data_IF_118467667018
#
_entry.id   IF_118467667018
#
_cell.length_a   1.000
_cell.length_b   1.000
_cell.length_c   1.000
_cell.angle_alpha   90.00
_cell.angle_beta   90.00
_cell.angle_gamma   90.00
#
_symmetry.space_group_name_H-M   'P 1'
#
loop_
_entity.id
_entity.type
_entity.pdbx_description
1 polymer ?
#
# COMPACT_ATOMS: atom_id res chain seq x y z
N UNK A 1 20.65 6.00 -7.42
CA UNK A 1 21.15 5.71 -6.33
C UNK A 1 19.81 4.64 -6.00
N UNK A 2 18.93 4.77 -5.17
CA UNK A 2 17.81 3.93 -4.11
C UNK A 2 16.94 2.98 -5.44
N UNK A 3 16.92 3.82 -6.74
CA UNK A 3 15.66 2.97 -7.86
C UNK A 3 16.87 2.07 -8.11
N UNK A 4 18.31 1.90 -8.70
CA UNK A 4 18.99 0.99 -8.92
C UNK A 4 19.23 0.15 -7.57
N UNK A 5 19.22 0.22 -6.74
CA UNK A 5 19.13 -0.91 -5.55
C UNK A 5 18.01 -1.15 -4.89
N UNK A 6 16.88 -0.83 -5.47
CA UNK A 6 15.60 -1.19 -5.26
C UNK A 6 14.93 -2.86 -5.49
N UNK A 7 15.54 -3.52 -7.24
CA UNK A 7 15.86 -4.87 -7.43
C UNK A 7 16.62 -6.00 -6.07
N UNK A 8 17.58 -5.29 -5.23
CA UNK A 8 18.27 -5.95 -4.59
C UNK A 8 17.78 -5.68 -2.96
N UNK A 9 17.07 -4.94 -3.01
CA UNK A 9 16.41 -4.59 -1.46
C UNK A 9 15.09 -5.09 -1.37
N UNK A 10 14.12 -5.56 -2.58
CA UNK A 10 12.96 -6.17 -2.77
C UNK A 10 13.59 -7.77 -2.55
N UNK A 11 14.95 -8.15 -3.01
CA UNK A 11 15.12 -9.41 -2.76
C UNK A 11 15.79 -9.75 -1.32
N UNK A 12 16.15 -8.87 -0.60
CA UNK A 12 16.40 -8.86 0.53
C UNK A 12 15.44 -9.15 1.67
N UNK A 13 14.05 -8.00 1.26
CA UNK A 13 13.18 -8.09 2.05
C UNK A 13 12.21 -9.89 1.56
N UNK A 14 12.45 -10.10 0.77
CA UNK A 14 11.81 -11.21 0.58
C UNK A 14 12.59 -12.61 0.83
N UNK A 15 13.78 -12.63 1.13
CA UNK A 15 14.77 -13.67 1.94
C UNK A 15 14.84 -13.61 3.45
N UNK A 16 14.16 -12.60 3.94
CA UNK A 16 13.53 -12.20 5.10
C UNK A 16 12.26 -12.84 6.15
N UNK A 17 11.51 -12.85 4.81
CA UNK A 17 10.12 -13.90 4.40
C UNK A 17 9.87 -14.85 4.35
N UNK A 18 10.98 -15.50 3.33
CA UNK A 18 11.27 -17.08 3.08
C UNK A 18 11.62 -18.26 4.35
N UNK A 19 12.39 -17.78 4.98
CA UNK A 19 12.61 -18.77 6.23
C UNK A 19 10.98 -18.60 7.32
N UNK A 20 10.44 -17.64 7.12
CA UNK A 20 8.80 -17.50 7.78
C UNK A 20 8.05 -18.31 7.44
N UNK A 21 7.79 -19.28 6.37
CA UNK A 21 7.26 -19.73 5.94
C UNK A 21 7.23 -21.51 5.75
N UNK A 22 6.45 -22.42 6.21
CA UNK A 22 6.68 -23.93 6.46
C UNK A 22 6.75 -24.25 4.51
N UNK A 23 7.38 -25.22 4.85
CA UNK A 23 8.20 -26.00 3.35
C UNK A 23 7.05 -26.25 2.14
N UNK A 24 5.48 -26.27 2.62
CA UNK A 24 4.18 -27.00 2.27
C UNK A 24 3.17 -25.85 1.18
N UNK A 25 4.10 -24.73 2.06
CA UNK A 25 3.49 -23.29 1.35
C UNK A 25 4.28 -22.33 0.28
N UNK A 26 5.57 -23.00 -0.12
CA UNK A 26 6.34 -22.89 -1.52
C UNK A 26 5.48 -22.49 -2.34
N UNK A 27 4.77 -22.92 -2.49
CA UNK A 27 3.99 -23.10 -4.34
C UNK A 27 2.58 -21.74 -4.27
N UNK A 28 2.66 -21.21 -3.47
CA UNK A 28 1.90 -20.21 -2.96
C UNK A 28 2.55 -18.44 -3.03
N UNK A 29 3.79 -18.93 -2.74
CA UNK A 29 4.79 -17.85 -2.58
C UNK A 29 4.93 -17.33 -4.21
N UNK A 30 4.97 -18.69 -5.16
CA UNK A 30 4.94 -18.11 -6.47
C UNK A 30 3.57 -17.53 -7.27
N UNK A 31 2.74 -17.45 -6.24
CA UNK A 31 1.48 -16.86 -7.43
C UNK A 31 1.34 -15.27 -6.59
N UNK A 32 2.31 -15.47 -5.07
CA UNK A 32 1.71 -14.01 -4.53
C UNK A 32 2.75 -12.93 -4.43
N UNK A 33 4.02 -13.36 -5.10
CA UNK A 33 5.32 -12.71 -5.61
C UNK A 33 4.81 -11.96 -6.61
N UNK A 34 4.38 -12.40 -7.92
CA UNK A 34 4.18 -11.83 -8.84
C UNK A 34 2.86 -10.64 -8.49
N UNK A 35 1.82 -11.55 -8.16
CA UNK A 35 0.73 -10.73 -7.22
C UNK A 35 1.15 -9.54 -7.00
N UNK A 36 1.72 -9.42 -5.96
CA UNK A 36 2.45 -8.36 -5.25
C UNK A 36 3.50 -6.86 -6.26
N UNK A 37 3.81 -7.66 -7.33
CA UNK A 37 5.06 -6.40 -7.63
C UNK A 37 3.61 -6.30 -8.55
N UNK A 38 2.75 -6.75 -9.11
CA UNK A 38 1.21 -6.37 -10.33
C UNK A 38 0.71 -4.73 -9.41
N UNK A 39 0.70 -5.28 -8.32
CA UNK A 39 -0.51 -4.07 -6.97
C UNK A 39 0.56 -3.30 -6.85
N UNK A 40 2.02 -3.32 -6.65
CA UNK A 40 2.47 -2.24 -6.44
C UNK A 40 2.65 -1.57 -7.60
N UNK A 41 3.21 -1.78 -8.82
CA UNK A 41 2.99 -1.18 -9.85
C UNK A 41 1.75 -0.44 -10.59
N UNK A 42 0.55 -0.93 -10.12
CA UNK A 42 -0.81 -0.77 -10.17
C UNK A 42 -0.60 0.55 -8.92
N UNK A 43 -0.19 0.75 -7.98
CA UNK A 43 -0.27 1.64 -6.70
C UNK A 43 0.87 2.90 -7.40
N UNK A 44 1.70 2.38 -7.88
CA UNK A 44 2.55 3.78 -8.56
C UNK A 44 1.93 4.32 -10.20
N UNK A 45 1.17 3.49 -10.74
CA UNK A 45 0.41 4.00 -11.80
C UNK A 45 -0.68 5.16 -11.25
N UNK A 46 -1.62 4.56 -9.82
CA UNK A 46 -2.83 5.07 -9.76
C UNK A 46 -2.33 6.68 -9.01
N UNK A 47 -1.24 6.43 -8.46
CA UNK A 47 -0.45 7.63 -7.87
C UNK A 47 -0.56 8.52 -8.77
N UNK A 48 0.41 7.81 -10.00
CA UNK A 48 0.50 9.15 -10.62
C UNK A 48 -0.34 9.27 -11.62
N UNK A 49 -1.38 8.62 -12.47
CA UNK A 49 -2.58 9.01 -13.18
C UNK A 49 -3.55 9.55 -12.69
N UNK A 50 -4.20 9.59 -10.98
CA UNK A 50 -5.04 9.80 -10.59
C UNK A 50 -4.76 11.02 -9.68
N UNK A 51 -3.83 10.20 -8.74
CA UNK A 51 -3.39 11.29 -7.32
C UNK A 51 -2.82 12.56 -7.69
N UNK A 52 -1.05 12.91 -8.77
CA UNK A 52 -0.85 13.70 -8.22
C UNK A 52 -1.71 14.75 -9.34
N UNK A 53 -2.67 14.70 -10.09
CA UNK A 53 -3.13 15.69 -11.14
C UNK A 53 -4.22 16.41 -10.27
N UNK A 54 -5.12 15.33 -9.71
CA UNK A 54 -6.21 15.79 -8.65
C UNK A 54 -5.18 16.96 -7.13
N UNK A 55 -4.29 16.47 -7.04
CA UNK A 55 -3.35 17.30 -6.04
C UNK A 55 -2.93 18.44 -6.42
N UNK A 56 -2.42 18.47 -7.74
CA UNK A 56 -1.88 19.67 -8.27
C UNK A 56 -3.44 20.75 -8.81
N UNK A 57 -4.09 20.17 -9.20
CA UNK A 57 -5.76 20.87 -9.26
C UNK A 57 -5.57 21.54 -7.98
N UNK A 58 -5.93 21.16 -7.11
CA UNK A 58 -6.21 21.51 -5.72
C UNK A 58 -5.31 22.47 -4.96
N UNK A 59 -3.53 22.12 -5.65
CA UNK A 59 -2.67 23.15 -5.19
C UNK A 59 -2.68 24.24 -5.83
N UNK A 60 -3.23 24.38 -7.23
CA UNK A 60 -3.36 25.40 -7.90
C UNK A 60 -4.46 26.20 -7.46
N UNK A 61 -6.06 25.77 -7.45
CA UNK A 61 -7.08 26.56 -6.91
C UNK A 61 -6.82 27.24 -5.71
N UNK A 62 -6.67 26.14 -4.53
CA UNK A 62 -6.27 27.09 -3.34
C UNK A 62 -4.90 27.76 -3.21
N UNK A 63 -4.11 27.12 -3.49
CA UNK A 63 -2.98 28.68 -3.75
C UNK A 63 -3.11 30.03 -4.59
N UNK A 64 -4.07 29.92 -5.07
CA UNK A 64 -4.56 31.37 -5.40
C UNK A 64 -5.09 32.46 -4.12
N UNK A 65 -5.88 31.83 -3.14
CA UNK A 65 -6.78 32.79 -1.94
C UNK A 65 -5.45 32.99 -0.93
N UNK A 66 -4.71 32.22 -0.68
CA UNK A 66 -3.61 32.30 0.50
C UNK A 66 -1.62 32.35 0.38
N UNK A 67 -1.79 33.43 -0.15
CA UNK A 67 -0.34 34.10 -0.31
C UNK A 67 0.95 33.32 -1.56
N UNK A 68 1.61 34.28 -2.24
CA UNK A 68 2.08 34.13 -3.21
C UNK A 68 3.33 33.04 -3.71
N UNK A 69 2.67 32.47 -5.17
CA UNK A 69 3.14 31.71 -5.53
C UNK A 69 4.33 31.18 -6.17
N UNK A 70 5.26 31.17 -5.87
CA UNK A 70 7.19 31.38 -5.96
C UNK A 70 8.15 30.37 -5.47
N UNK A 71 7.71 30.04 -3.91
CA UNK A 71 8.45 29.42 -3.03
C UNK A 71 9.09 27.54 -3.33
N UNK A 72 8.21 26.99 -4.35
CA UNK A 72 8.19 25.70 -4.12
C UNK A 72 8.68 25.10 -5.33
N UNK A 73 8.56 25.79 -6.67
CA UNK A 73 8.39 25.06 -7.84
C UNK A 73 10.27 25.05 -7.84
N UNK A 74 11.10 24.36 -7.80
CA UNK A 74 12.46 23.96 -7.87
C UNK A 74 12.40 22.78 -8.43
N UNK A 75 13.24 22.41 -9.87
CA UNK A 75 12.47 21.37 -10.44
C UNK A 75 12.69 20.08 -10.18
N UNK A 76 14.14 20.13 -9.22
CA UNK A 76 14.89 19.07 -8.25
C UNK A 76 13.61 18.58 -7.60
N UNK A 77 13.41 20.09 -6.04
CA UNK A 77 12.29 19.20 -5.56
C UNK A 77 10.92 18.95 -6.02
N UNK A 78 10.68 18.84 -7.18
CA UNK A 78 9.25 18.29 -7.83
C UNK A 78 9.35 17.14 -8.03
N UNK A 79 10.65 16.60 -8.38
CA UNK A 79 10.91 15.44 -9.09
C UNK A 79 11.12 14.20 -7.99
N UNK A 80 11.98 14.90 -6.75
CA UNK A 80 12.26 14.27 -5.36
C UNK A 80 10.67 14.02 -4.87
N UNK A 81 10.08 15.03 -5.01
CA UNK A 81 8.57 14.91 -4.43
C UNK A 81 7.76 13.60 -5.00
N UNK A 82 7.92 13.49 -6.63
CA UNK A 82 7.01 12.58 -7.30
C UNK A 82 7.87 11.35 -6.89
N UNK A 83 8.85 11.00 -6.89
CA UNK A 83 9.23 9.94 -6.95
C UNK A 83 8.95 9.02 -5.60
N UNK A 84 8.98 9.85 -4.50
CA UNK A 84 9.04 9.62 -2.89
C UNK A 84 7.55 9.28 -2.73
N UNK A 85 6.48 10.01 -3.54
CA UNK A 85 5.08 10.06 -3.76
C UNK A 85 4.61 8.60 -3.59
N UNK A 86 5.44 8.32 -5.24
CA UNK A 86 4.76 6.75 -5.60
C UNK A 86 5.42 5.87 -5.05
N UNK A 87 6.54 6.02 -4.85
CA UNK A 87 7.01 5.20 -4.24
C UNK A 87 6.11 4.16 -2.76
N UNK A 88 5.87 5.67 -1.95
CA UNK A 88 4.96 5.54 -1.06
C UNK A 88 3.45 5.09 -1.53
N UNK A 89 3.03 4.93 -3.08
CA UNK A 89 1.79 4.68 -3.18
C UNK A 89 2.06 3.73 -3.51
N UNK A 90 3.00 2.75 -4.21
CA UNK A 90 3.57 1.50 -4.34
C UNK A 90 3.67 0.65 -3.20
N UNK A 91 4.18 0.97 -2.43
CA UNK A 91 4.13 0.78 -0.64
C UNK A 91 2.83 0.18 -0.25
N UNK A 92 2.21 1.27 0.22
CA UNK A 92 0.88 1.39 0.70
C UNK A 92 0.04 0.24 -0.06
N UNK A 93 0.28 -0.02 -1.33
CA UNK A 93 -0.76 -0.99 -2.26
C UNK A 93 -0.02 -2.31 -1.84
N UNK A 94 0.72 -2.54 -0.80
CA UNK A 94 1.21 -3.83 -0.51
C UNK A 94 0.32 -4.54 1.27
N UNK A 95 -0.17 -3.32 1.31
CA UNK A 95 -1.20 -3.61 2.67
C UNK A 95 -2.18 -5.23 2.22
N UNK A 96 -2.44 -5.08 1.23
CA UNK A 96 -3.29 -6.34 0.82
C UNK A 96 -2.44 -7.20 0.81
N UNK A 97 -1.40 -7.80 0.95
CA UNK A 97 -0.21 -8.61 0.35
C UNK A 97 0.01 -9.41 1.58
N UNK A 98 0.29 -8.21 2.25
CA UNK A 98 0.88 -8.35 4.15
C UNK A 98 -0.61 -9.21 4.81
N UNK A 99 -1.58 -8.52 4.44
CA UNK A 99 -2.57 -9.04 5.64
C UNK A 99 -3.46 -9.96 4.77
N UNK A 100 -3.05 -10.63 3.91
CA UNK A 100 -3.84 -12.16 3.33
C UNK A 100 -2.27 -13.08 3.88
N UNK A 101 -1.34 -12.70 3.75
CA UNK A 101 -0.26 -13.59 3.67
C UNK A 101 -0.55 -14.01 5.66
N UNK A 102 -0.43 -12.86 5.98
CA UNK A 102 -0.76 -13.21 7.52
C UNK A 102 -2.38 -13.93 8.26
N UNK A 103 -3.52 -13.72 7.05
CA UNK A 103 -4.42 -14.38 7.40
C UNK A 103 -3.46 -16.51 7.67
N UNK A 104 -3.36 -16.43 6.15
CA UNK A 104 -2.79 -17.51 5.40
C UNK A 104 -2.10 -18.53 6.91
N UNK A 105 -1.15 -17.23 7.07
CA UNK A 105 -0.15 -17.93 8.14
C UNK A 105 -1.09 -18.23 9.45
N UNK A 106 -2.46 -18.01 9.52
CA UNK A 106 -3.41 -18.36 11.18
C UNK A 106 -2.92 -17.13 12.16
N UNK A 107 -1.71 -16.27 11.73
CA UNK A 107 -1.43 -15.06 12.37
C UNK A 107 -3.07 -13.86 12.80
N UNK A 108 -3.54 -13.89 11.56
CA UNK A 108 -4.66 -13.16 11.44
C UNK A 108 -6.04 -13.86 11.01
N UNK A 109 -7.16 -13.31 11.39
CA UNK A 109 -8.48 -14.25 11.11
C UNK A 109 -9.60 -12.77 10.58
N UNK A 110 -9.86 -13.28 8.86
CA UNK A 110 -10.48 -12.57 8.63
C UNK A 110 -11.95 -11.57 9.54
N UNK A 111 -12.27 -12.49 10.20
CA UNK A 111 -13.34 -12.30 11.03
C UNK A 111 -12.75 -11.02 12.21
N UNK A 112 -11.67 -11.01 12.18
CA UNK A 112 -11.04 -10.25 13.22
C UNK A 112 -10.57 -8.86 13.03
N UNK A 113 -10.10 -9.04 11.16
CA UNK A 113 -10.22 -7.71 10.65
C UNK A 113 -11.38 -6.96 10.55
N UNK A 114 -12.59 -7.54 10.28
CA UNK A 114 -13.71 -7.67 9.58
C UNK A 114 -14.23 -6.59 11.23
N UNK A 115 -14.40 -7.41 12.51
CA UNK A 115 -14.80 -6.71 13.45
C UNK A 115 -14.05 -5.04 14.06
N UNK A 116 -12.59 -5.32 13.61
CA UNK A 116 -12.21 -4.41 13.87
C UNK A 116 -11.94 -2.87 13.14
N UNK A 117 -12.72 -2.86 12.24
CA UNK A 117 -12.85 -1.98 10.81
C UNK A 117 -12.26 -0.41 11.00
N UNK A 118 -12.82 -0.01 12.18
CA UNK A 118 -12.73 1.49 13.05
C UNK A 118 -11.47 1.68 13.61
N UNK A 119 -10.96 0.87 13.98
CA UNK A 119 -9.55 0.76 13.91
C UNK A 119 -8.89 1.17 13.29
N UNK A 120 -9.03 -0.23 11.75
CA UNK A 120 -8.09 -0.37 11.06
C UNK A 120 -8.13 1.17 10.05
N UNK A 121 -9.43 1.77 10.11
CA UNK A 121 -9.09 3.00 9.05
C UNK A 121 -8.39 3.81 10.07
N UNK A 122 -8.76 4.12 11.38
CA UNK A 122 -8.02 4.95 11.59
C UNK A 122 -5.98 4.93 11.89
N UNK A 123 -5.93 3.63 11.81
CA UNK A 123 -4.21 3.13 11.70
C UNK A 123 -3.54 3.87 10.22
N UNK A 124 -4.59 3.24 9.12
CA UNK A 124 -4.75 3.87 7.89
C UNK A 124 -4.57 5.07 7.53
N UNK A 125 -5.36 6.09 8.34
CA UNK A 125 -4.82 7.33 8.28
C UNK A 125 -3.46 7.81 8.79
N UNK A 126 -3.77 7.77 10.13
CA UNK A 126 -2.37 7.70 11.16
C UNK A 126 -1.08 7.26 9.95
N UNK A 127 -1.03 6.44 9.53
CA UNK A 127 -0.23 5.38 8.58
C UNK A 127 0.21 6.66 7.98
N UNK A 128 -0.62 6.66 6.80
CA UNK A 128 -0.75 7.64 5.92
C UNK A 128 -0.17 8.91 6.07
N UNK A 129 -1.14 9.50 7.36
CA UNK A 129 -0.01 11.06 7.54
C UNK A 129 1.09 10.98 8.09
N UNK A 130 1.95 10.54 8.84
CA UNK A 130 3.90 10.19 8.75
C UNK A 130 4.29 9.59 7.66
N UNK A 131 4.08 8.78 6.47
CA UNK A 131 4.74 8.27 5.72
C UNK A 131 4.58 9.51 4.41
N UNK A 132 3.66 10.05 4.22
CA UNK A 132 2.99 10.95 3.40
C UNK A 132 3.88 12.55 3.31
N UNK A 133 5.07 12.86 2.14
CA UNK A 133 6.11 13.57 2.23
C UNK A 133 5.05 15.07 2.24
N UNK A 134 3.66 15.31 2.46
CA UNK A 134 2.65 16.29 2.27
C UNK A 134 1.72 15.88 3.37
N UNK A 135 1.83 17.50 4.13
CA UNK A 135 0.82 17.67 4.87
C UNK A 135 -0.27 18.45 4.75
N UNK A 136 -0.85 17.68 3.38
CA UNK A 136 -1.56 17.89 2.92
C UNK A 136 -3.36 17.24 3.29
N UNK A 137 -4.28 17.54 3.81
CA UNK A 137 -5.56 17.08 4.16
C UNK A 137 -6.60 16.24 2.53
N UNK A 138 -6.64 17.10 1.81
CA UNK A 138 -6.88 16.31 0.50
C UNK A 138 -6.51 15.44 -0.05
N UNK A 139 -5.18 15.30 -0.39
CA UNK A 139 -4.37 14.19 -1.17
C UNK A 139 -3.77 13.18 0.22
N UNK A 140 -3.60 13.50 0.96
CA UNK A 140 -4.16 12.17 2.17
C UNK A 140 -5.72 11.68 2.19
N UNK A 141 -6.41 12.35 2.05
CA UNK A 141 -7.89 11.67 2.20
C UNK A 141 -7.82 10.39 0.75
N UNK A 142 -7.29 11.27 -0.38
CA UNK A 142 -7.56 10.71 -1.69
C UNK A 142 -6.80 9.15 -1.42
N UNK A 143 -5.22 9.03 -0.45
CA UNK A 143 -4.93 8.09 -0.25
C UNK A 143 -5.53 7.55 0.51
N UNK A 144 -6.02 7.38 1.72
CA UNK A 144 -6.82 6.54 2.80
C UNK A 144 -8.04 6.01 1.97
N UNK A 145 -8.42 6.85 0.97
CA UNK A 145 -9.71 5.70 0.51
C UNK A 145 -9.47 4.62 -0.44
N UNK A 146 -8.64 4.81 -1.80
CA UNK A 146 -8.17 3.52 -2.16
C UNK A 146 -7.82 2.47 -1.18
N UNK A 147 -6.68 2.66 -0.31
CA UNK A 147 -5.72 2.40 0.92
C UNK A 147 -7.03 1.21 1.88
N UNK A 148 -7.96 1.96 2.10
CA UNK A 148 -9.42 1.52 2.67
C UNK A 148 -9.70 0.26 1.97
N UNK A 149 -9.94 0.92 0.90
CA UNK A 149 -10.52 -0.30 -0.08
C UNK A 149 -9.68 -1.52 -0.60
N UNK A 150 -8.50 -1.13 -0.75
CA UNK A 150 -7.77 -2.57 -0.65
C UNK A 150 -8.01 -3.09 0.48
N UNK A 151 -7.95 -2.70 1.74
CA UNK A 151 -8.48 -3.52 3.14
C UNK A 151 -9.57 -3.95 3.44
N UNK A 152 -10.61 -3.40 2.97
CA UNK A 152 -11.68 -4.49 2.24
C UNK A 152 -11.66 -5.25 1.53
N UNK A 153 -10.81 -5.27 0.68
CA UNK A 153 -10.93 -6.45 -0.83
C UNK A 153 -9.83 -7.77 0.29
N UNK A 154 -9.06 -7.01 0.98
CA UNK A 154 -8.17 -8.30 1.66
C UNK A 154 -8.79 -9.15 2.52
N UNK A 155 -10.03 -8.31 3.32
CA UNK A 155 -11.04 -9.26 4.25
C UNK A 155 -11.90 -10.18 3.36
N UNK A 156 -12.78 -10.04 2.21
CA UNK A 156 -12.97 -11.02 1.45
C UNK A 156 -12.16 -11.75 0.90
N UNK A 157 -11.21 -11.72 0.78
CA UNK A 157 -10.40 -12.50 0.12
C UNK A 157 -9.51 -13.42 1.13
N UNK A 158 -9.97 -12.91 2.20
CA UNK A 158 -9.35 -13.30 3.05
C UNK A 158 -10.21 -14.36 3.96
N UNK A 159 -11.48 -14.43 3.77
CA UNK A 159 -13.18 -15.38 4.15
C UNK A 159 -12.58 -16.52 3.14
N UNK A 160 -12.09 -16.27 1.85
CA UNK A 160 -11.59 -16.99 1.01
C UNK A 160 -10.94 -18.33 0.89
N UNK A 161 -9.71 -17.45 1.75
CA UNK A 161 -8.19 -18.58 1.98
C UNK A 161 -8.90 -19.01 3.12
N UNK A 162 -9.62 -18.59 4.30
CA UNK A 162 -9.73 -19.00 5.13
C UNK A 162 -10.48 -20.61 5.17
N UNK A 163 -11.64 -20.48 4.88
CA UNK A 163 -12.48 -21.73 4.35
C UNK A 163 -11.47 -22.63 3.79
N UNK A 164 -10.64 -22.40 2.57
CA UNK A 164 -9.90 -23.02 2.38
C UNK A 164 -9.28 -24.49 2.80
N UNK A 165 -8.46 -23.41 3.87
CA UNK A 165 -7.52 -23.91 5.69
C UNK A 165 -8.04 -24.83 6.16
N UNK A 166 -9.61 -23.98 6.43
CA UNK A 166 -10.24 -25.75 7.24
C UNK A 166 -10.57 -26.66 6.78
N UNK A 167 -11.05 -26.21 4.99
CA UNK A 167 -11.35 -27.60 4.48
C UNK A 167 -10.16 -28.60 4.25
N UNK A 168 -8.95 -27.95 4.58
CA UNK A 168 -7.63 -28.68 3.91
C UNK A 168 -6.65 -29.73 5.65
N UNK A 169 -7.70 -29.42 6.91
CA UNK A 169 -7.36 -29.84 8.22
C UNK A 169 -8.28 -30.84 8.36
N UNK A 170 -9.39 -30.30 7.69
CA UNK A 170 -10.36 -31.49 8.40
C UNK A 170 -10.79 -32.55 7.38
N UNK A 171 -10.09 -32.58 6.54
CA UNK A 171 -9.32 -33.83 5.23
C UNK A 171 -8.22 -34.54 5.24
#
# INVERSE_FOLDING_TARGET
>A
GIVCAMPVIIWQLWSFILPALKQNEKKYLYIIVPSSLILFVAGICFGFFFVIPIGLQFLLYVGQEAVPTTSLLTKSSYLTFMIRFLLTFGTVFQLPVVLLLLIRMGLLSPNTLARYRKYAFFGIVVVIMLVSPTPDIITQGLMVLPTYMLYEASIWIGYLIAKKREEALDG
#
